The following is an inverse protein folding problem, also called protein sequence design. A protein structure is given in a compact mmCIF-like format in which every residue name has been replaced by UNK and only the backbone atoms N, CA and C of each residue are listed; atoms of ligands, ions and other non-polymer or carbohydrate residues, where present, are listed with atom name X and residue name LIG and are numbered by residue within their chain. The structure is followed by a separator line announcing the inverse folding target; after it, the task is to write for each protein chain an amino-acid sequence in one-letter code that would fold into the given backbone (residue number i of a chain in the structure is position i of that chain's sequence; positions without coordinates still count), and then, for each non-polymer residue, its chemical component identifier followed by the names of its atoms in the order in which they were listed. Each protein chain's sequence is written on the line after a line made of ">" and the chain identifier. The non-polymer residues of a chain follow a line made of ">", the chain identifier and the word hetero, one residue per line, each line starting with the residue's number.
data_IF_200045650830
#
_entry.id   IF_200045650830
#
_cell.length_a   1.000
_cell.length_b   1.000
_cell.length_c   1.000
_cell.angle_alpha   90.00
_cell.angle_beta   90.00
_cell.angle_gamma   90.00
#
_symmetry.space_group_name_H-M   'P 1'
#
loop_
_entity.id
_entity.type
_entity.pdbx_description
1 polymer ?
#
# COMPACT_ATOMS: atom_id res chain seq x y z
N UNK A 1 -14.67 -3.22 2.01
CA UNK A 1 -13.98 -2.46 3.56
C UNK A 1 -14.30 -3.67 4.52
N UNK A 2 -15.63 -3.38 5.03
CA UNK A 2 -16.05 -4.12 6.27
C UNK A 2 -15.22 -5.79 7.04
N UNK A 3 -16.16 -6.21 5.95
CA UNK A 3 -15.82 -7.77 5.40
C UNK A 3 -13.90 -8.16 5.24
N UNK A 4 -13.77 -7.06 3.95
CA UNK A 4 -11.94 -7.47 4.22
C UNK A 4 -11.15 -7.40 5.72
N UNK A 5 -11.52 -6.23 6.39
CA UNK A 5 -10.89 -6.02 7.68
C UNK A 5 -11.13 -6.73 8.81
N UNK A 6 -12.37 -7.59 8.50
CA UNK A 6 -13.05 -8.94 9.38
C UNK A 6 -11.81 -10.42 8.97
N UNK A 7 -11.78 -10.57 7.84
CA UNK A 7 -10.67 -11.46 6.84
C UNK A 7 -9.40 -11.15 7.43
N UNK A 8 -8.77 -10.42 6.79
CA UNK A 8 -7.69 -9.65 7.40
C UNK A 8 -7.46 -10.10 8.83
N UNK A 9 -8.17 -9.87 9.75
CA UNK A 9 -8.34 -10.71 11.09
C UNK A 9 -8.36 -11.63 11.34
N UNK A 10 -9.31 -12.36 10.76
CA UNK A 10 -9.22 -13.87 10.97
C UNK A 10 -7.84 -14.17 10.41
N UNK A 11 -7.42 -14.16 8.98
CA UNK A 11 -6.37 -14.32 8.92
C UNK A 11 -5.21 -14.41 9.80
N UNK A 12 -4.93 -12.97 10.54
CA UNK A 12 -4.12 -12.85 11.09
C UNK A 12 -4.00 -13.51 12.17
N UNK A 13 -5.27 -14.32 12.87
CA UNK A 13 -5.49 -14.64 14.00
C UNK A 13 -4.83 -16.00 13.86
N UNK A 14 -5.32 -16.94 12.61
CA UNK A 14 -4.31 -18.10 12.26
C UNK A 14 -3.41 -18.06 12.43
N UNK A 15 -2.90 -17.03 11.35
CA UNK A 15 -1.07 -17.58 11.32
C UNK A 15 -0.40 -16.91 12.75
N UNK A 16 -1.34 -15.89 13.85
CA UNK A 16 -0.36 -15.87 14.85
C UNK A 16 -0.48 -16.72 15.82
N UNK A 17 -1.78 -18.04 15.85
CA UNK A 17 -1.73 -19.19 16.51
C UNK A 17 -0.64 -20.11 16.23
N UNK A 18 -0.21 -20.20 14.79
CA UNK A 18 0.36 -20.95 13.83
C UNK A 18 2.13 -20.43 14.11
N UNK A 19 2.30 -19.27 14.23
CA UNK A 19 3.72 -18.70 14.88
C UNK A 19 4.02 -19.00 16.11
N UNK A 20 2.51 -18.95 16.95
CA UNK A 20 2.81 -18.85 18.86
C UNK A 20 3.41 -20.48 19.08
N UNK A 21 2.80 -21.30 18.67
CA UNK A 21 3.39 -23.09 18.52
C UNK A 21 4.72 -23.17 18.45
N UNK A 22 5.66 -22.69 17.71
CA UNK A 22 7.19 -22.89 17.49
C UNK A 22 7.73 -22.54 18.92
N UNK A 23 6.88 -20.88 19.18
CA UNK A 23 7.81 -19.73 20.49
C UNK A 23 7.80 -20.36 21.27
N UNK A 24 6.20 -21.07 21.59
CA UNK A 24 6.44 -21.84 22.73
C UNK A 24 7.08 -22.95 23.34
N UNK A 25 6.89 -23.82 21.70
CA UNK A 25 8.09 -24.64 22.23
C UNK A 25 9.69 -24.58 22.43
N UNK A 26 10.39 -23.03 21.62
CA UNK A 26 11.43 -22.62 22.31
C UNK A 26 11.49 -22.18 23.54
N UNK A 27 10.57 -21.69 23.88
CA UNK A 27 10.86 -21.01 24.89
C UNK A 27 10.70 -21.72 26.43
N UNK A 28 10.02 -23.30 26.01
CA UNK A 28 9.65 -23.74 26.87
C UNK A 28 11.08 -24.95 26.94
N UNK A 29 11.91 -24.95 26.27
CA UNK A 29 13.16 -25.22 26.39
C UNK A 29 14.37 -24.49 27.05
N UNK A 30 13.97 -23.44 26.69
CA UNK A 30 15.36 -22.08 27.79
C UNK A 30 14.58 -21.80 29.01
N UNK A 31 13.30 -21.86 29.38
CA UNK A 31 12.74 -22.06 30.37
C UNK A 31 12.54 -22.91 31.64
N UNK A 32 13.40 -24.63 30.94
CA UNK A 32 13.40 -25.80 31.65
C UNK A 32 13.62 -25.45 33.25
N UNK A 33 14.64 -24.64 33.50
CA UNK A 33 15.35 -24.84 34.48
C UNK A 33 14.88 -23.59 35.51
N UNK A 34 13.75 -22.90 35.22
CA UNK A 34 13.26 -21.78 36.14
C UNK A 34 12.05 -22.18 36.51
N UNK A 35 11.69 -21.55 38.20
CA UNK A 35 10.26 -22.08 38.56
C UNK A 35 8.88 -22.52 37.95
N UNK A 36 8.34 -23.12 38.50
CA UNK A 36 7.16 -23.78 36.92
C UNK A 36 5.96 -22.54 36.99
N UNK A 37 6.06 -21.83 37.51
CA UNK A 37 5.30 -20.39 37.94
C UNK A 37 6.11 -19.14 36.72
N UNK A 38 7.05 -19.11 36.61
CA UNK A 38 7.66 -18.53 35.73
C UNK A 38 8.28 -18.78 34.38
N UNK A 39 8.15 -20.85 34.53
CA UNK A 39 8.52 -21.55 32.97
C UNK A 39 6.78 -21.31 32.39
N UNK A 40 5.74 -21.04 32.93
CA UNK A 40 4.38 -21.01 32.62
C UNK A 40 4.17 -19.58 32.17
N UNK A 41 4.75 -18.55 32.89
CA UNK A 41 4.35 -17.12 32.37
C UNK A 41 5.47 -16.72 31.00
N UNK A 42 6.57 -17.27 30.63
CA UNK A 42 7.61 -17.12 29.69
C UNK A 42 6.91 -18.25 28.90
N UNK A 43 6.54 -19.23 28.64
CA UNK A 43 5.86 -19.83 27.34
C UNK A 43 4.72 -18.93 26.91
N UNK A 44 3.49 -18.82 27.55
CA UNK A 44 2.78 -17.94 27.43
C UNK A 44 2.67 -16.61 26.50
N UNK A 45 3.85 -15.56 27.10
CA UNK A 45 4.42 -14.73 26.56
C UNK A 45 5.09 -14.72 24.80
N UNK A 46 5.72 -16.18 25.65
CA UNK A 46 6.32 -16.83 23.66
C UNK A 46 5.23 -16.68 22.75
N UNK A 47 3.73 -17.61 23.39
CA UNK A 47 3.17 -17.88 21.83
C UNK A 47 2.38 -16.91 21.89
N UNK A 48 2.01 -15.59 22.92
CA UNK A 48 1.40 -14.69 21.76
C UNK A 48 2.37 -13.73 21.72
N UNK A 49 3.60 -13.50 21.59
CA UNK A 49 4.31 -12.65 20.93
C UNK A 49 4.10 -12.56 19.93
N UNK A 50 3.64 -13.52 18.58
CA UNK A 50 3.22 -13.31 16.86
C UNK A 50 2.13 -12.31 16.85
N UNK A 51 1.16 -12.90 17.84
CA UNK A 51 -0.07 -12.23 17.82
C UNK A 51 0.20 -10.92 18.38
N UNK A 52 0.83 -10.30 19.41
CA UNK A 52 1.15 -8.45 19.98
C UNK A 52 1.77 -8.14 18.34
N UNK A 53 2.89 -9.00 18.07
CA UNK A 53 3.64 -8.58 16.42
C UNK A 53 2.96 -8.37 15.72
N UNK A 54 1.80 -9.13 15.16
CA UNK A 54 1.29 -8.73 13.79
C UNK A 54 -0.29 -7.57 14.17
N UNK A 55 -0.47 -7.74 15.17
CA UNK A 55 -1.32 -6.60 15.87
C UNK A 55 -0.96 -5.05 15.59
N UNK A 56 0.24 -5.16 16.20
CA UNK A 56 0.88 -3.64 16.05
C UNK A 56 1.58 -3.50 14.42
N UNK A 57 1.61 -4.47 13.89
CA UNK A 57 1.98 -4.01 12.16
C UNK A 57 0.46 -3.51 12.09
N UNK A 58 -0.37 -4.44 12.11
CA UNK A 58 -1.96 -3.88 11.75
C UNK A 58 -2.04 -2.34 12.27
N UNK A 59 -1.87 -2.13 13.10
CA UNK A 59 -2.22 -0.58 13.68
C UNK A 59 -1.43 0.35 12.96
N UNK A 60 -0.05 0.18 13.32
CA UNK A 60 0.73 0.78 12.54
C UNK A 60 0.83 0.96 11.23
N UNK A 61 0.26 -0.08 10.29
CA UNK A 61 0.23 0.25 8.98
C UNK A 61 -0.45 0.73 8.66
N UNK A 62 -1.88 1.08 9.15
CA UNK A 62 -3.74 1.68 9.29
C UNK A 62 -3.13 2.91 9.26
N UNK A 63 -2.12 3.21 10.57
CA UNK A 63 -1.75 4.74 10.85
C UNK A 63 -0.60 5.82 9.68
N UNK A 64 0.14 4.49 9.10
CA UNK A 64 1.31 5.15 8.59
C UNK A 64 0.46 5.15 6.79
N UNK A 65 -0.43 4.07 6.02
CA UNK A 65 -1.74 4.39 4.98
C UNK A 65 -2.10 5.61 4.95
N UNK A 66 -2.93 6.07 6.48
CA UNK A 66 -3.76 7.47 6.57
C UNK A 66 -2.70 8.41 6.45
N UNK A 67 -1.49 8.57 6.88
CA UNK A 67 -0.20 9.48 7.03
C UNK A 67 0.33 9.47 5.35
N UNK A 68 0.34 8.20 4.76
CA UNK A 68 0.82 8.50 3.25
C UNK A 68 -0.55 8.83 2.30
N UNK A 69 -1.57 8.64 2.61
CA UNK A 69 -2.50 9.64 1.65
C UNK A 69 -2.71 10.85 2.12
N UNK A 70 -2.24 10.95 3.35
CA UNK A 70 -2.71 12.68 3.22
C UNK A 70 -1.28 13.65 2.97
N UNK A 71 -0.34 12.74 2.77
CA UNK A 71 1.03 13.89 2.48
C UNK A 71 1.34 13.30 1.46
N UNK A 72 0.96 12.14 0.04
CA UNK A 72 1.58 11.94 -0.90
C UNK A 72 0.51 11.92 -1.86
N UNK A 73 -0.54 11.85 -1.17
CA UNK A 73 -2.28 11.73 -1.93
C UNK A 73 -2.14 10.46 -2.71
N UNK A 74 -1.49 9.21 -2.26
CA UNK A 74 -2.11 8.00 -2.70
C UNK A 74 -2.92 7.26 -1.47
N UNK A 75 -3.95 7.28 -2.42
CA UNK A 75 -5.22 6.27 -1.38
C UNK A 75 -4.90 4.64 -1.33
N UNK A 76 -4.38 4.00 -0.68
CA UNK A 76 -3.91 3.15 -0.52
C UNK A 76 -5.59 2.32 -0.55
N UNK A 77 -6.47 2.50 -0.89
CA UNK A 77 -7.50 1.11 -1.25
C UNK A 77 -7.96 0.17 -0.03
N UNK A 78 -7.97 0.76 1.26
CA UNK A 78 -8.80 0.39 2.22
C UNK A 78 -10.20 0.35 2.55
N UNK A 79 -10.56 0.07 1.05
CA UNK A 79 -12.09 0.18 0.11
C UNK A 79 -12.19 0.27 -0.90
N UNK A 80 -12.78 0.89 -1.74
CA UNK A 80 -13.01 0.64 -3.22
C UNK A 80 -12.47 1.59 -4.19
N UNK A 81 -11.46 2.52 -3.71
CA UNK A 81 -11.23 3.46 -4.38
C UNK A 81 -9.36 3.64 -4.21
N UNK A 82 -9.02 3.95 -5.46
CA UNK A 82 -7.63 4.09 -5.49
C UNK A 82 -7.26 5.21 -5.68
N UNK A 83 -6.20 6.07 -5.70
CA UNK A 83 -5.58 7.46 -5.90
C UNK A 83 -3.94 7.21 -5.83
N UNK A 84 -3.51 7.90 -7.01
CA UNK A 84 -2.05 7.97 -7.37
C UNK A 84 -2.44 9.47 -7.68
N UNK A 85 -1.33 10.42 -7.46
CA UNK A 85 -0.91 11.65 -8.19
C UNK A 85 -0.02 11.05 -9.21
N UNK A 86 -0.43 12.06 -10.60
CA UNK A 86 0.14 12.19 -12.03
C UNK A 86 0.94 13.32 -12.21
N UNK A 87 0.30 14.27 -11.35
CA UNK A 87 1.19 15.68 -11.24
C UNK A 87 0.91 16.73 -9.86
N UNK A 88 1.24 17.67 -9.52
CA UNK A 88 0.14 18.65 -8.50
C UNK A 88 -1.11 18.88 -8.87
N UNK A 89 -1.25 18.91 -9.70
CA UNK A 89 -2.94 19.61 -9.94
C UNK A 89 -3.65 18.40 -10.58
N UNK A 90 -3.25 17.20 -11.03
CA UNK A 90 -4.05 16.10 -11.83
C UNK A 90 -3.42 14.84 -10.96
N UNK A 91 -4.31 13.78 -10.84
CA UNK A 91 -4.30 12.66 -10.58
C UNK A 91 -5.33 11.17 -11.00
N UNK A 92 -4.58 10.18 -11.17
CA UNK A 92 -5.00 9.36 -11.64
C UNK A 92 -6.11 8.54 -10.59
N UNK A 93 -7.20 7.82 -10.80
CA UNK A 93 -8.29 7.53 -9.94
C UNK A 93 -8.41 6.11 -10.13
N UNK A 94 -9.34 5.10 -9.57
CA UNK A 94 -10.11 4.10 -10.24
C UNK A 94 -11.06 3.69 -8.53
N UNK A 95 -12.39 3.36 -9.06
CA UNK A 95 -13.12 2.62 -8.13
C UNK A 95 -13.29 1.22 -8.80
N UNK A 96 -13.37 0.32 -7.65
CA UNK A 96 -13.59 -1.21 -7.16
C UNK A 96 -11.94 -1.41 -8.12
N UNK A 97 -12.00 -1.12 -9.40
CA UNK A 97 -10.77 -2.12 -10.19
C UNK A 97 -10.18 -1.22 -10.70
N UNK A 98 -9.00 -1.29 -11.11
CA UNK A 98 -8.04 -0.33 -11.50
C UNK A 98 -8.19 0.01 -13.22
N UNK A 99 -8.77 -1.31 -13.61
CA UNK A 99 -9.35 -1.01 -15.49
C UNK A 99 -10.17 0.29 -15.54
N UNK A 100 -10.77 0.64 -14.22
CA UNK A 100 -11.67 1.49 -14.61
C UNK A 100 -10.92 3.06 -13.81
N UNK A 101 -9.98 2.93 -14.47
CA UNK A 101 -9.10 4.46 -13.80
C UNK A 101 -9.60 5.61 -14.62
N UNK A 102 -9.55 6.88 -14.45
CA UNK A 102 -9.92 8.03 -15.30
C UNK A 102 -9.06 9.27 -14.67
N UNK A 103 -8.59 9.97 -15.29
CA UNK A 103 -7.69 11.03 -14.83
C UNK A 103 -8.84 12.34 -14.36
N UNK A 104 -8.56 12.73 -12.66
CA UNK A 104 -9.35 13.65 -12.53
C UNK A 104 -8.30 15.29 -12.17
N UNK A 105 -8.86 15.96 -11.99
CA UNK A 105 -8.18 17.52 -11.47
C UNK A 105 -8.35 17.61 -10.14
N UNK A 106 -7.40 18.07 -9.40
CA UNK A 106 -7.83 18.37 -7.81
C UNK A 106 -8.48 19.42 -7.74
N UNK A 107 -8.76 20.22 -8.31
CA UNK A 107 -9.51 21.39 -8.50
C UNK A 107 -11.01 21.53 -8.64
N UNK A 108 -11.49 20.27 -9.51
CA UNK A 108 -12.45 19.84 -10.05
C UNK A 108 -12.73 18.28 -10.13
N UNK A 109 -13.98 18.33 -9.43
CA UNK A 109 -14.31 16.37 -8.92
C UNK A 109 -14.86 16.01 -10.83
N UNK A 110 -14.60 16.79 -11.64
CA UNK A 110 -15.11 15.92 -13.13
C UNK A 110 -13.62 15.30 -13.87
N UNK A 111 -14.05 14.43 -13.82
CA UNK A 111 -12.81 13.28 -14.61
C UNK A 111 -13.12 13.38 -15.86
N UNK A 112 -11.62 13.35 -16.52
CA UNK A 112 -11.07 13.18 -17.96
C UNK A 112 -12.54 12.02 -18.64
N UNK A 113 -12.84 12.37 -20.20
CA UNK A 113 -13.62 11.73 -20.35
C UNK A 113 -12.50 10.24 -21.24
N UNK A 114 -13.15 9.08 -20.69
CA UNK A 114 -12.85 7.69 -20.96
C UNK A 114 -12.08 7.11 -19.58
N UNK A 115 -11.79 5.73 -20.25
CA UNK A 115 -10.77 5.01 -18.74
C UNK A 115 -9.03 5.07 -19.48
N UNK A 116 -8.60 5.10 -18.53
CA UNK A 116 -6.94 4.95 -18.80
C UNK A 116 -6.82 3.96 -19.35
N UNK A 117 -5.93 3.67 -20.62
CA UNK A 117 -5.32 2.40 -20.96
C UNK A 117 -3.68 2.19 -21.25
N UNK A 118 -3.16 3.14 -21.56
CA UNK A 118 -2.09 3.21 -21.70
C UNK A 118 -1.43 4.75 -20.94
N UNK A 119 -0.52 4.70 -19.99
CA UNK A 119 0.14 5.61 -19.42
C UNK A 119 1.64 5.11 -19.56
N UNK A 120 2.47 6.91 -20.43
CA UNK A 120 3.97 6.59 -20.53
C UNK A 120 4.38 7.98 -19.68
N UNK A 121 5.45 7.43 -18.62
CA UNK A 121 6.07 8.73 -17.82
C UNK A 121 7.25 8.35 -18.00
N UNK A 122 7.64 9.72 -18.38
CA UNK A 122 9.01 10.17 -18.90
C UNK A 122 9.13 11.69 -18.45
N UNK A 123 10.21 12.41 -18.93
CA UNK A 123 10.13 13.93 -18.46
C UNK A 123 8.81 14.87 -18.56
N UNK A 124 7.52 13.99 -19.68
CA UNK A 124 6.33 14.07 -19.88
C UNK A 124 5.31 12.75 -19.64
N UNK A 125 4.19 13.40 -19.08
CA UNK A 125 3.58 12.43 -18.73
C UNK A 125 2.13 12.01 -20.11
N UNK A 126 2.27 11.05 -20.42
CA UNK A 126 1.36 10.91 -21.64
C UNK A 126 0.44 9.90 -21.19
N UNK A 127 -1.11 10.14 -21.12
CA UNK A 127 -2.33 9.39 -20.95
C UNK A 127 -3.23 9.37 -22.08
N UNK A 128 -3.50 7.74 -22.67
CA UNK A 128 -4.60 7.66 -23.49
C UNK A 128 -5.49 6.82 -22.62
N UNK A 129 -7.10 7.82 -22.92
CA UNK A 129 -8.09 7.27 -22.57
C UNK A 129 -8.64 6.84 -23.27
N UNK A 130 -9.90 5.87 -22.97
CA UNK A 130 -10.80 5.53 -24.14
C UNK A 130 -12.17 5.41 -23.33
N UNK A 131 -13.05 5.80 -24.28
CA UNK A 131 -14.54 6.17 -24.12
C UNK A 131 -15.38 5.45 -25.52
N UNK A 132 -16.33 5.07 -25.36
CA UNK A 132 -16.63 3.97 -26.49
C UNK A 132 -16.17 3.70 -27.49
N UNK A 133 -14.73 3.28 -27.49
CA UNK A 133 -13.99 2.76 -28.88
C UNK A 133 -13.29 3.99 -29.47
N UNK A 134 -12.95 5.53 -28.75
CA UNK A 134 -12.26 6.45 -29.53
C UNK A 134 -11.17 6.63 -28.38
N UNK A 135 -10.71 6.99 -28.75
CA UNK A 135 -9.28 6.91 -27.91
C UNK A 135 -8.89 8.98 -27.71
N UNK A 136 -8.26 9.29 -26.77
CA UNK A 136 -7.73 10.65 -26.39
C UNK A 136 -6.79 10.57 -25.41
N UNK A 137 -5.79 11.30 -26.22
CA UNK A 137 -3.99 11.29 -25.62
C UNK A 137 -4.45 12.91 -24.86
N UNK A 138 -3.97 12.84 -24.04
CA UNK A 138 -3.68 13.47 -22.99
C UNK A 138 -2.21 14.14 -22.57
N UNK A 139 -1.16 15.29 -22.27
CA UNK A 139 -0.14 15.45 -22.12
C UNK A 139 0.31 16.13 -20.92
N UNK A 140 0.50 16.24 -19.74
CA UNK A 140 1.00 16.57 -18.76
C UNK A 140 2.30 16.60 -18.33
N UNK A 141 2.98 18.37 -18.43
CA UNK A 141 4.53 18.50 -17.57
C UNK A 141 4.58 18.43 -16.67
N UNK A 142 5.09 17.59 -15.81
CA UNK A 142 5.51 17.15 -14.29
C UNK A 142 5.43 18.45 -13.17
N UNK A 143 5.75 19.23 -13.78
CA UNK A 143 5.95 20.55 -13.10
C UNK A 143 4.66 21.34 -13.32
N UNK A 144 4.05 21.42 -13.89
CA UNK A 144 2.70 22.45 -14.01
C UNK A 144 1.99 21.79 -13.47
N UNK A 145 0.76 23.36 -13.06
CA UNK A 145 -0.50 22.47 -12.73
C UNK A 145 -1.54 22.45 -13.86
N UNK A 146 -1.44 22.87 -14.80
CA UNK A 146 -2.31 22.71 -16.15
C UNK A 146 -2.61 21.33 -16.48
N UNK A 147 -3.29 20.80 -17.52
CA UNK A 147 -2.87 19.53 -18.94
C UNK A 147 -2.21 20.65 -20.09
N UNK A 148 -1.04 20.01 -20.69
CA UNK A 148 -0.76 20.24 -21.57
C UNK A 148 -1.36 19.80 -23.01
N UNK A 149 -2.46 20.31 -22.77
CA UNK A 149 -3.74 20.16 -24.06
C UNK A 149 -4.29 18.81 -24.28
N UNK A 150 -5.42 18.86 -24.63
CA UNK A 150 -5.81 17.56 -25.43
C UNK A 150 -5.25 16.83 -26.57
N UNK A 151 -4.32 16.41 -26.71
CA UNK A 151 -3.99 16.36 -28.27
C UNK A 151 -4.46 15.89 -29.32
N UNK A 152 -5.09 14.97 -28.80
CA UNK A 152 -6.02 14.29 -29.48
C UNK A 152 -7.48 12.96 -29.54
N UNK A 153 -8.43 13.28 -29.84
CA UNK A 153 -10.03 12.38 -29.78
C UNK A 153 -10.19 11.52 -31.24
N UNK A 154 -10.27 10.59 -31.25
CA UNK A 154 -10.47 9.43 -32.26
C UNK A 154 -10.94 8.22 -32.50
N UNK A 155 -10.63 7.85 -34.04
CA UNK A 155 -10.87 6.08 -34.02
C UNK A 155 -9.37 5.84 -33.97
N UNK A 156 -9.02 4.03 -34.15
CA UNK A 156 -8.10 3.71 -33.80
C UNK A 156 -7.16 3.64 -34.69
N UNK A 157 -7.13 4.18 -36.12
CA UNK A 157 -6.49 4.52 -36.95
C UNK A 157 -5.70 5.61 -36.83
N UNK A 158 -6.05 6.84 -36.66
CA UNK A 158 -5.19 7.65 -35.89
C UNK A 158 -4.70 8.13 -34.88
N UNK A 159 -5.36 7.60 -33.94
CA UNK A 159 -4.45 6.86 -32.57
C UNK A 159 -3.14 6.06 -32.50
N UNK A 160 -3.09 5.25 -33.69
CA UNK A 160 -1.63 4.94 -34.62
C UNK A 160 -0.92 5.79 -34.78
N UNK A 161 -1.07 7.05 -35.39
CA UNK A 161 -0.54 8.17 -36.06
C UNK A 161 0.38 8.81 -34.99
N UNK A 162 -0.67 9.26 -33.88
CA UNK A 162 0.11 9.86 -32.75
C UNK A 162 0.70 9.28 -31.67
N UNK A 163 0.56 7.95 -31.81
CA UNK A 163 1.63 7.04 -31.29
C UNK A 163 2.85 7.18 -31.59
N UNK A 164 2.81 6.95 -33.39
CA UNK A 164 4.22 7.06 -33.86
C UNK A 164 4.53 8.48 -34.21
N UNK A 165 4.35 9.76 -33.91
CA UNK A 165 4.52 11.26 -34.26
C UNK A 165 4.98 11.48 -32.71
N UNK A 166 4.68 10.47 -31.40
CA UNK A 166 4.98 10.78 -30.21
C UNK A 166 6.02 9.85 -29.84
N UNK A 167 6.53 9.03 -30.57
CA UNK A 167 7.32 8.28 -30.74
C UNK A 167 7.02 7.02 -28.82
N UNK A 168 5.50 6.92 -28.87
CA UNK A 168 4.90 6.09 -28.20
C UNK A 168 4.36 4.78 -28.42
N UNK A 169 5.22 3.78 -27.90
CA UNK A 169 5.44 2.08 -27.92
C UNK A 169 3.79 1.77 -26.63
N UNK A 170 2.32 1.12 -27.65
CA UNK A 170 1.93 0.83 -26.68
C UNK A 170 2.41 -0.52 -25.49
N UNK A 171 3.61 -1.24 -25.95
CA UNK A 171 3.86 -2.47 -25.54
C UNK A 171 5.40 -1.74 -24.27
N UNK A 172 5.38 -0.47 -24.11
CA UNK A 172 6.27 0.19 -23.10
C UNK A 172 5.53 0.92 -21.93
N UNK A 173 3.77 1.17 -22.43
CA UNK A 173 3.15 1.79 -21.42
C UNK A 173 2.87 1.03 -20.23
N UNK A 174 2.69 1.74 -19.21
CA UNK A 174 2.46 1.55 -18.17
C UNK A 174 0.65 1.19 -17.88
N UNK A 175 0.37 0.13 -17.81
CA UNK A 175 -1.29 -0.27 -17.31
C UNK A 175 -1.54 0.63 -15.85
N UNK A 176 -2.82 0.97 -15.46
CA UNK A 176 -3.19 1.62 -14.11
C UNK A 176 -2.74 0.98 -13.45
N UNK A 177 -3.34 -0.45 -13.03
CA UNK A 177 -2.50 -1.15 -12.13
C UNK A 177 -1.32 -1.27 -11.55
N UNK A 178 -0.29 -1.31 -13.64
CA UNK A 178 0.96 -1.24 -12.83
C UNK A 178 1.79 0.41 -12.06
N UNK A 179 0.58 1.26 -12.36
CA UNK A 179 1.00 2.20 -11.77
C UNK A 179 0.97 2.68 -10.69
N UNK A 180 -0.54 2.50 -10.05
CA UNK A 180 -0.84 2.33 -8.51
C UNK A 180 -0.14 1.52 -7.78
N UNK A 181 0.22 0.60 -8.47
CA UNK A 181 1.46 -0.34 -7.53
C UNK A 181 2.99 0.51 -7.65
N UNK A 182 3.18 0.74 -8.09
CA UNK A 182 4.48 1.83 -8.60
C UNK A 182 4.77 3.00 -7.66
N UNK A 183 3.55 3.41 -7.70
CA UNK A 183 3.29 4.85 -6.98
C UNK A 183 3.39 3.96 -5.00
N UNK A 184 2.58 3.36 -5.26
CA UNK A 184 2.52 2.73 -3.31
C UNK A 184 4.02 2.32 -3.21
N UNK A 185 4.01 1.46 -3.94
CA UNK A 185 5.99 0.89 -3.75
C UNK A 185 6.60 1.92 -2.84
N UNK A 186 6.71 2.94 -3.88
CA UNK A 186 7.12 4.50 -3.70
C UNK A 186 6.72 4.99 -2.17
N UNK A 187 6.13 4.99 -1.80
CA UNK A 187 5.07 5.26 -0.87
C UNK A 187 5.20 4.79 0.32
N UNK A 188 5.48 3.92 0.14
CA UNK A 188 5.65 3.10 1.52
C UNK A 188 7.29 2.25 1.69
N UNK A 189 8.11 2.65 1.01
CA UNK A 189 9.55 2.19 1.06
C UNK A 189 10.32 2.91 2.37
N UNK A 190 9.64 3.99 2.89
CA UNK A 190 10.21 4.62 3.90
C UNK A 190 9.14 3.67 5.51
N UNK A 191 7.87 3.63 5.44
CA UNK A 191 6.89 3.33 6.05
C UNK A 191 7.33 1.90 6.46
N UNK A 192 6.88 1.03 5.63
CA UNK A 192 6.90 -0.25 5.87
C UNK A 192 8.73 -1.06 7.39
N UNK A 193 9.71 -0.11 6.41
CA UNK A 193 11.01 -0.64 7.67
C UNK A 193 10.61 0.40 8.82
N UNK A 194 10.19 1.36 8.98
CA UNK A 194 10.28 2.35 10.39
C UNK A 194 8.77 1.41 11.06
N UNK A 195 8.18 0.85 10.39
CA UNK A 195 6.72 0.30 11.18
C UNK A 195 7.75 -0.98 12.04
N UNK A 196 8.42 -1.97 11.20
CA UNK A 196 8.41 -2.87 11.72
C UNK A 196 9.85 -2.80 12.80
N UNK A 197 10.40 -1.99 12.65
CA UNK A 197 11.38 -1.32 13.83
C UNK A 197 10.84 -1.12 14.75
N UNK A 198 9.69 -0.17 14.89
CA UNK A 198 8.75 0.36 16.16
C UNK A 198 8.38 -1.05 16.88
N UNK A 199 7.29 -1.93 15.78
CA UNK A 199 6.96 -3.20 16.49
C UNK A 199 8.36 -3.90 17.00
N UNK A 200 9.03 -4.36 16.34
CA UNK A 200 10.27 -4.85 17.13
C UNK A 200 10.77 -4.39 18.19
N UNK A 201 11.07 -2.95 18.46
CA UNK A 201 11.36 -2.19 19.57
C UNK A 201 10.33 -2.37 20.64
N UNK A 202 9.15 -2.35 20.56
CA UNK A 202 8.15 -2.84 21.55
C UNK A 202 8.34 -3.76 22.09
N UNK A 203 8.32 -4.98 20.97
CA UNK A 203 8.36 -6.37 21.30
C UNK A 203 9.33 -6.82 22.45
N UNK A 204 10.80 -6.26 21.79
CA UNK A 204 11.84 -5.72 22.75
C UNK A 204 11.59 -5.36 24.80
N UNK A 205 10.70 -4.10 24.14
CA UNK A 205 10.97 -3.35 25.44
C UNK A 205 9.94 -4.41 26.23
N UNK A 206 8.98 -4.97 26.07
CA UNK A 206 7.96 -5.69 26.43
C UNK A 206 8.37 -6.34 27.24
N UNK A 207 9.98 -7.41 26.44
CA UNK A 207 10.51 -8.78 26.88
C UNK A 207 11.17 -8.32 28.11
N UNK A 208 11.82 -7.17 27.79
CA UNK A 208 13.01 -6.49 28.65
C UNK A 208 12.26 -6.31 30.23
N UNK A 209 10.93 -5.87 30.02
CA UNK A 209 10.40 -5.51 31.37
C UNK A 209 9.75 -6.86 31.89
N UNK A 210 9.25 -8.29 31.14
CA UNK A 210 9.09 -8.90 31.36
C UNK A 210 10.49 -9.78 32.40
N UNK A 211 11.35 -9.89 31.99
CA UNK A 211 12.33 -10.32 32.52
C UNK A 211 13.12 -9.23 33.96
N UNK A 212 12.92 -7.82 33.97
CA UNK A 212 12.86 -7.31 35.10
C UNK A 212 12.15 -7.61 36.21
N UNK A 213 11.19 -7.79 35.87
CA UNK A 213 9.88 -8.24 36.94
C UNK A 213 9.75 -10.11 37.01
N UNK A 214 10.60 -10.59 36.14
CA UNK A 214 10.31 -12.28 36.60
C UNK A 214 11.67 -12.17 38.07
N UNK A 215 13.05 -11.04 37.57
CA UNK A 215 14.17 -11.01 38.91
C UNK A 215 14.21 -10.75 39.84
N UNK A 216 13.07 -9.60 40.16
CA UNK A 216 12.62 -8.79 41.27
C UNK A 216 12.06 -9.64 41.88
N UNK A 217 11.13 -10.96 41.88
CA UNK A 217 10.59 -11.89 42.49
C UNK A 217 11.42 -12.53 43.31
N UNK A 218 12.64 -13.08 43.02
CA UNK A 218 13.71 -13.83 43.89
C UNK A 218 13.80 -13.50 45.16
N UNK A 219 14.07 -12.15 45.72
CA UNK A 219 14.21 -11.72 46.97
C UNK A 219 13.00 -11.80 48.00
#
# INVERSE_FOLDING_TARGET
>A
MIFSFLLLGIVALVVSVLLGIPFAIVASRIARRKALKHQQLIVFCAAVTPALFIAIEIVFGLIGSIYISEKKGVDVGFGDYWEAPLTESHYISAVDLPSTATIQRREDDRPYDGYVRHLWIDDRIYAACSSSGLYSIYAFHAQDSEVDTLLFRADSLRYAEVLQERDLDPDTALAPDAYFNKELKKAHKIEEPLRHAVATLIILALWFLLIQLTQKNKD
#
